data_IF_860506381164
#
_entry.id   IF_860506381164
#
_cell.length_a   1.000
_cell.length_b   1.000
_cell.length_c   1.000
_cell.angle_alpha   90.00
_cell.angle_beta   90.00
_cell.angle_gamma   90.00
#
_symmetry.space_group_name_H-M   'P 1'
#
loop_
_entity.id
_entity.type
_entity.pdbx_description
1 polymer ?
#
# COMPACT_ATOMS: atom_id res chain seq x y z
N UNK A 1 7.49 -19.91 16.50
CA UNK A 1 7.73 -18.64 15.43
C UNK A 1 7.80 -17.69 15.12
N UNK A 2 8.17 -16.91 13.96
CA UNK A 2 8.26 -15.59 13.66
C UNK A 2 7.02 -15.12 13.31
N UNK A 3 6.93 -14.06 14.01
CA UNK A 3 5.40 -13.12 13.44
C UNK A 3 6.18 -12.07 12.53
N UNK A 4 5.11 -12.22 11.53
CA UNK A 4 5.76 -11.20 9.85
C UNK A 4 3.70 -10.94 9.37
N UNK A 5 4.54 -9.73 8.52
CA UNK A 5 3.51 -8.94 7.82
C UNK A 5 3.89 -8.75 6.51
N UNK A 6 2.71 -8.18 5.53
CA UNK A 6 3.51 -7.62 4.12
C UNK A 6 2.53 -6.51 4.44
N UNK A 7 3.48 -5.28 3.50
CA UNK A 7 2.57 -3.98 3.30
C UNK A 7 3.14 -3.86 1.81
N UNK A 8 2.20 -4.15 0.68
CA UNK A 8 2.29 -3.76 -0.55
C UNK A 8 1.53 -2.30 -1.29
N UNK A 9 2.40 -1.40 -1.78
CA UNK A 9 2.14 -0.45 -2.59
C UNK A 9 1.42 -1.01 -3.73
N UNK A 10 0.82 -0.83 -4.70
CA UNK A 10 0.08 -0.51 -5.84
C UNK A 10 0.19 0.58 -6.57
N UNK A 11 0.78 0.45 -7.79
CA UNK A 11 0.79 1.60 -8.81
C UNK A 11 -0.05 1.65 -9.40
N UNK A 12 -1.33 2.94 -9.48
CA UNK A 12 -2.49 3.17 -10.06
C UNK A 12 -2.22 4.58 -11.17
N UNK A 13 -2.84 4.03 -12.40
CA UNK A 13 -3.07 4.63 -13.51
C UNK A 13 -4.71 4.86 -13.83
N UNK A 14 -5.10 6.41 -14.56
CA UNK A 14 -6.45 6.14 -15.13
C UNK A 14 -6.28 6.00 -16.76
N UNK A 15 -6.84 5.23 -17.21
CA UNK A 15 -6.78 4.84 -19.07
C UNK A 15 -7.49 6.14 -19.67
N UNK A 16 -6.23 6.90 -21.00
CA UNK A 16 -7.06 7.69 -21.49
C UNK A 16 -6.61 9.27 -21.20
N UNK A 17 -5.74 9.40 -19.38
CA UNK A 17 -6.35 10.73 -18.56
C UNK A 17 -4.29 10.36 -18.22
N UNK A 18 -3.54 10.92 -19.15
CA UNK A 18 -1.74 11.15 -18.80
C UNK A 18 -1.82 12.47 -17.59
N UNK A 19 -2.81 13.00 -17.47
CA UNK A 19 -2.99 13.95 -16.05
C UNK A 19 -3.97 13.72 -15.44
N UNK A 20 -3.70 12.67 -14.99
CA UNK A 20 -4.78 11.84 -13.31
C UNK A 20 -3.97 12.31 -12.35
N UNK A 21 -4.75 12.49 -11.15
CA UNK A 21 -3.87 12.64 -9.81
C UNK A 21 -4.26 11.56 -9.43
N UNK A 22 -2.87 10.89 -8.92
CA UNK A 22 -2.96 9.90 -8.26
C UNK A 22 -3.09 9.57 -7.09
N UNK A 23 -3.37 10.98 -5.87
CA UNK A 23 -3.39 10.66 -4.99
C UNK A 23 -5.72 10.58 -5.13
N UNK A 24 -6.08 11.07 -5.79
CA UNK A 24 -7.37 11.28 -5.98
C UNK A 24 -7.85 10.45 -6.25
N UNK A 25 -7.04 9.00 -7.32
CA UNK A 25 -7.40 8.24 -7.32
C UNK A 25 -6.80 7.21 -6.66
N UNK A 26 -6.19 6.97 -5.54
CA UNK A 26 -5.69 6.09 -4.85
C UNK A 26 -7.17 6.01 -3.40
N UNK A 27 -7.18 7.89 -3.38
CA UNK A 27 -8.79 8.05 -2.58
C UNK A 27 -10.38 7.25 -2.45
N UNK A 28 -10.43 7.63 -4.05
CA UNK A 28 -11.87 7.00 -4.85
C UNK A 28 -11.49 5.23 -4.24
N UNK A 29 -9.88 4.63 -5.19
CA UNK A 29 -9.75 3.37 -4.84
C UNK A 29 -10.95 3.01 -3.31
N UNK A 30 -9.99 3.23 -2.52
CA UNK A 30 -10.28 3.13 -0.94
C UNK A 30 -11.47 3.36 -0.64
N UNK A 31 -12.31 4.26 -0.80
CA UNK A 31 -13.28 5.12 -0.32
C UNK A 31 -14.44 3.64 -1.11
N UNK A 32 -14.00 3.31 -2.28
CA UNK A 32 -15.25 2.38 -2.92
C UNK A 32 -14.98 1.05 -2.35
N UNK A 33 -14.29 0.71 -1.63
CA UNK A 33 -13.79 -0.28 -0.70
C UNK A 33 -15.12 -0.48 0.56
N UNK A 34 -15.27 0.88 1.12
CA UNK A 34 -15.91 0.66 2.50
C UNK A 34 -16.85 -0.26 2.40
N UNK A 35 -17.11 -0.77 3.63
CA UNK A 35 -18.64 -2.13 3.99
C UNK A 35 -18.89 -1.99 5.26
N UNK A 36 -19.74 -1.91 5.71
CA UNK A 36 -20.22 -2.53 6.93
C UNK A 36 -18.93 -2.76 7.88
N UNK A 37 -18.08 -4.23 7.40
CA UNK A 37 -17.71 -4.14 8.18
C UNK A 37 -15.95 -3.78 8.10
N UNK A 38 -15.72 -3.07 7.57
CA UNK A 38 -14.66 -1.97 7.37
C UNK A 38 -14.80 -0.86 8.38
N UNK A 39 -13.53 -0.31 9.07
CA UNK A 39 -13.69 0.33 10.44
C UNK A 39 -12.75 2.03 9.63
N UNK A 40 -13.58 2.75 10.17
CA UNK A 40 -12.44 4.08 9.93
C UNK A 40 -12.36 4.76 10.97
N UNK A 41 -10.42 4.62 10.87
CA UNK A 41 -9.68 4.68 12.76
C UNK A 41 -8.87 6.21 11.88
N UNK A 42 -8.62 6.97 13.21
CA UNK A 42 -7.85 8.39 12.93
C UNK A 42 -7.01 7.68 13.47
N UNK A 43 -6.29 7.94 12.22
CA UNK A 43 -4.56 7.08 12.20
C UNK A 43 -3.73 8.67 12.61
N UNK A 44 -2.55 8.32 13.52
CA UNK A 44 -1.45 9.58 13.79
C UNK A 44 -0.49 9.18 12.79
N UNK A 45 -0.58 10.29 12.01
CA UNK A 45 0.17 10.73 11.01
C UNK A 45 1.42 11.15 11.13
N UNK A 46 1.82 11.51 12.46
CA UNK A 46 2.79 12.10 13.22
C UNK A 46 4.15 11.83 12.68
N UNK A 47 4.28 10.54 12.57
CA UNK A 47 5.58 9.52 12.35
C UNK A 47 5.28 9.23 10.29
N UNK A 48 4.20 9.49 9.74
CA UNK A 48 3.82 8.75 8.45
C UNK A 48 3.51 10.27 7.86
N UNK A 49 4.24 10.15 6.66
CA UNK A 49 4.27 11.12 5.76
C UNK A 49 3.21 11.30 4.51
N UNK A 50 2.22 10.60 4.30
CA UNK A 50 1.46 9.98 3.68
C UNK A 50 0.91 10.64 1.77
N UNK A 51 1.99 11.96 1.85
CA UNK A 51 2.00 12.50 0.48
C UNK A 51 3.20 13.04 0.42
N UNK A 52 3.98 12.61 0.97
CA UNK A 52 5.92 12.76 0.15
C UNK A 52 6.27 11.56 0.51
N UNK A 53 6.85 11.63 -0.76
CA UNK A 53 8.19 10.26 -0.78
C UNK A 53 9.55 10.25 -0.32
N UNK A 54 9.42 9.30 0.00
CA UNK A 54 11.37 8.56 0.27
C UNK A 54 12.55 9.78 -0.19
N UNK A 55 12.13 10.68 -1.21
CA UNK A 55 12.83 11.23 -1.97
C UNK A 55 12.68 12.89 -1.40
N UNK A 56 11.97 12.88 -0.47
CA UNK A 56 11.97 14.16 0.27
C UNK A 56 10.65 15.03 -1.01
N UNK A 57 10.40 14.54 -1.79
CA UNK A 57 9.12 14.96 -2.59
C UNK A 57 8.04 15.73 -2.17
N UNK A 58 8.12 16.88 -1.85
CA UNK A 58 6.15 17.29 -1.35
C UNK A 58 5.73 17.29 -2.59
N UNK A 59 4.07 16.94 -2.63
CA UNK A 59 3.37 17.05 -3.25
C UNK A 59 3.37 18.81 -3.25
N UNK A 60 3.72 20.15 -4.40
CA UNK A 60 3.45 21.47 -4.01
C UNK A 60 1.87 21.77 -3.85
N UNK A 61 1.66 22.46 -2.95
CA UNK A 61 0.33 23.00 -2.59
C UNK A 61 -0.37 23.43 -3.74
N UNK A 62 -0.66 21.87 -4.13
CA UNK A 62 -2.02 21.81 -5.53
C UNK A 62 -3.52 21.84 -4.82
N UNK A 63 -4.51 22.70 -4.82
CA UNK A 63 -5.73 23.23 -4.23
C UNK A 63 -6.25 21.46 -4.03
N UNK A 64 -6.05 20.92 -5.14
CA UNK A 64 -6.79 19.26 -5.58
C UNK A 64 -6.07 18.20 -4.41
N UNK A 65 -4.92 18.89 -3.69
CA UNK A 65 -4.56 17.66 -2.45
C UNK A 65 -5.68 17.87 -1.40
N UNK A 66 -5.78 16.30 -0.77
CA UNK A 66 -6.72 16.19 -0.14
C UNK A 66 -6.12 17.34 1.89
N UNK A 67 -6.34 17.29 2.51
CA UNK A 67 -5.92 18.53 3.48
C UNK A 67 -5.39 16.91 4.52
N UNK A 68 -4.67 17.17 5.39
CA UNK A 68 -3.93 16.23 6.49
C UNK A 68 -5.06 15.65 7.00
N UNK A 69 -6.50 16.33 7.58
CA UNK A 69 -7.57 15.61 7.81
C UNK A 69 -8.08 14.63 7.34
N UNK A 70 -8.40 15.55 6.00
CA UNK A 70 -9.30 14.20 4.29
C UNK A 70 -7.88 13.09 4.05
N UNK A 71 -7.18 13.23 4.59
CA UNK A 71 -6.25 11.88 4.38
C UNK A 71 -6.58 10.70 5.56
N UNK A 72 -6.60 11.55 6.63
CA UNK A 72 -7.10 11.04 7.99
C UNK A 72 -8.02 9.90 7.76
N UNK A 73 -8.97 10.42 6.62
CA UNK A 73 -9.84 9.97 6.35
C UNK A 73 -10.27 8.65 5.98
N UNK A 74 -9.29 8.28 5.57
CA UNK A 74 -8.86 6.98 4.25
C UNK A 74 -7.99 6.05 4.82
N UNK A 75 -8.25 5.61 6.20
CA UNK A 75 -7.78 4.43 6.57
C UNK A 75 -9.00 3.82 6.91
N UNK A 76 -8.87 2.49 6.19
CA UNK A 76 -9.78 1.38 6.24
C UNK A 76 -9.14 0.50 7.41
N UNK A 77 -9.48 -0.19 8.39
CA UNK A 77 -9.15 -1.36 8.93
C UNK A 77 -10.50 -2.62 8.35
N UNK A 78 -9.80 -3.35 7.98
CA UNK A 78 -10.98 -4.67 7.66
C UNK A 78 -11.27 -5.70 7.96
N UNK A 79 -12.59 -6.54 8.15
CA UNK A 79 -12.74 -6.88 8.65
C UNK A 79 -11.62 -8.55 8.81
N UNK A 80 -10.30 -8.69 8.10
CA UNK A 80 -9.50 -9.31 8.01
C UNK A 80 -8.19 -9.05 9.21
N UNK A 81 -8.61 -7.72 9.84
CA UNK A 81 -8.02 -7.32 10.61
C UNK A 81 -6.65 -5.83 9.28
N UNK A 82 -6.43 -6.62 8.01
CA UNK A 82 -5.60 -5.39 7.30
C UNK A 82 -5.84 -4.15 7.26
N UNK A 83 -4.52 -3.31 7.29
CA UNK A 83 -5.12 -2.08 6.55
C UNK A 83 -5.45 -1.93 4.85
N UNK A 84 -5.87 -0.83 4.72
CA UNK A 84 -6.01 -0.50 3.62
C UNK A 84 -6.13 0.99 3.29
N UNK A 85 -5.03 1.63 2.81
CA UNK A 85 -4.80 2.81 2.44
C UNK A 85 -4.05 3.48 1.59
N UNK A 86 -4.04 5.25 1.55
CA UNK A 86 -3.06 5.55 0.84
C UNK A 86 -1.74 5.90 1.48
N UNK A 87 -0.60 5.51 1.20
CA UNK A 87 0.65 5.72 1.21
C UNK A 87 1.27 6.44 0.22
N UNK A 88 2.17 7.23 0.09
CA UNK A 88 3.28 8.50 -1.30
C UNK A 88 2.54 7.98 -2.30
N UNK A 89 1.01 8.41 -2.27
CA UNK A 89 0.40 8.72 -3.74
C UNK A 89 -0.21 7.23 -3.92
N UNK A 90 -0.01 6.37 -3.51
CA UNK A 90 -0.45 5.05 -3.91
C UNK A 90 -1.25 4.07 -2.67
N UNK A 91 -2.33 3.44 -3.67
CA UNK A 91 -3.36 2.56 -2.68
C UNK A 91 -2.10 1.58 -1.82
N UNK A 92 -2.06 1.30 -0.68
CA UNK A 92 -1.53 0.65 0.10
C UNK A 92 -2.46 -0.77 1.08
N UNK A 93 -2.14 -1.41 0.87
CA UNK A 93 -2.64 -3.29 1.80
C UNK A 93 -1.27 -3.15 2.16
N UNK A 94 -1.48 -3.30 3.94
CA UNK A 94 -1.00 -3.69 4.82
C UNK A 94 -1.35 -5.17 5.66
N UNK A 95 -0.99 -6.70 5.43
CA UNK A 95 -1.89 -7.45 5.28
C UNK A 95 -1.75 -7.62 7.19
N UNK A 96 -2.82 -8.57 7.80
CA UNK A 96 -2.50 -8.85 8.85
C UNK A 96 -1.18 -9.67 9.37
N UNK A 97 -0.77 -9.79 10.57
CA UNK A 97 0.46 -10.12 10.80
C UNK A 97 -0.42 -12.24 11.22
N UNK A 98 0.87 -12.46 10.32
CA UNK A 98 0.89 -13.91 10.95
C UNK A 98 2.38 -14.75 10.94
N UNK A 99 1.92 -15.83 11.79
CA UNK A 99 3.10 -16.38 12.06
C UNK A 99 3.48 -18.08 11.44
N UNK A 100 2.84 -18.13 10.16
CA UNK A 100 2.17 -19.04 8.70
C UNK A 100 2.81 -18.82 7.71
N UNK A 101 3.93 -19.09 7.12
CA UNK A 101 4.28 -18.24 5.75
C UNK A 101 2.88 -18.88 4.89
N UNK A 102 2.16 -19.91 4.76
CA UNK A 102 1.38 -19.98 4.11
C UNK A 102 -0.31 -19.34 4.15
N UNK A 103 -0.25 -18.24 5.43
CA UNK A 103 -1.01 -17.33 5.43
C UNK A 103 -0.38 -16.16 5.09
N UNK A 104 0.67 -15.72 5.01
CA UNK A 104 1.18 -14.60 4.39
C UNK A 104 1.00 -14.35 2.93
N UNK A 105 1.12 -15.62 1.95
CA UNK A 105 0.33 -15.68 0.51
C UNK A 105 -1.14 -15.27 1.04
N UNK A 106 -1.47 -16.39 1.72
CA UNK A 106 -3.59 -16.15 1.53
C UNK A 106 -3.46 -14.50 1.67
N UNK A 107 -2.76 -14.04 2.76
CA UNK A 107 -3.47 -12.67 3.03
C UNK A 107 -2.61 -11.44 2.46
N UNK A 108 -1.39 -11.75 1.18
CA UNK A 108 -1.37 -10.98 -0.01
C UNK A 108 -2.47 -10.70 -1.21
N UNK A 109 -2.93 -12.31 -1.27
CA UNK A 109 -3.88 -12.54 -2.44
C UNK A 109 -5.34 -12.36 -2.04
N UNK A 110 -5.37 -11.89 -0.70
CA UNK A 110 -6.89 -11.14 -0.16
C UNK A 110 -6.48 -9.69 -0.53
N UNK A 111 -5.53 -8.69 -0.30
CA UNK A 111 -5.13 -7.45 -1.01
C UNK A 111 -5.30 -7.82 -2.25
N UNK A 112 -5.11 -8.39 -3.27
CA UNK A 112 -4.76 -7.99 -4.58
C UNK A 112 -6.77 -8.41 -4.87
N UNK A 113 -7.35 -9.02 -4.02
CA UNK A 113 -8.77 -9.21 -4.17
C UNK A 113 -9.42 -8.38 -3.91
N UNK A 114 -8.97 -7.81 -2.85
CA UNK A 114 -10.01 -6.52 -1.86
C UNK A 114 -9.58 -5.00 -3.10
N UNK A 115 -8.38 -5.03 -3.88
CA UNK A 115 -8.67 -3.89 -4.38
C UNK A 115 -9.09 -4.14 -6.15
N UNK A 116 -8.96 -5.04 -6.22
CA UNK A 116 -9.85 -5.75 -7.66
C UNK A 116 -11.18 -5.66 -7.09
N UNK A 117 -12.05 -5.87 -6.53
CA UNK A 117 -13.33 -5.26 -5.62
C UNK A 117 -13.48 -3.92 -5.77
N UNK A 118 -12.46 -3.25 -4.96
CA UNK A 118 -12.71 -1.82 -4.79
C UNK A 118 -13.16 -1.10 -6.19
N UNK A 119 -11.99 -1.37 -7.07
CA UNK A 119 -11.57 -0.77 -8.80
C UNK A 119 -13.11 -0.90 -8.90
N UNK A 120 -13.61 -2.25 -9.64
CA UNK A 120 -14.71 -2.42 -9.68
C UNK A 120 -15.71 -1.47 -9.62
N UNK A 121 -15.57 -1.38 -8.28
CA UNK A 121 -17.04 -0.37 -7.00
C UNK A 121 -16.91 0.98 -7.69
N UNK A 122 -15.47 1.77 -7.68
CA UNK A 122 -14.89 3.01 -8.19
C UNK A 122 -15.17 2.98 -9.52
N UNK A 123 -14.93 2.23 -10.62
CA UNK A 123 -15.37 2.23 -11.79
C UNK A 123 -16.97 2.39 -12.24
N UNK A 124 -17.61 1.51 -11.39
CA UNK A 124 -19.48 1.94 -11.62
C UNK A 124 -19.70 3.11 -11.31
N UNK A 125 -19.44 3.79 -10.77
CA UNK A 125 -19.03 5.25 -10.15
C UNK A 125 -18.84 6.35 -10.91
N UNK A 126 -17.87 6.08 -11.55
CA UNK A 126 -16.51 6.83 -12.75
C UNK A 126 -17.17 6.84 -14.26
N UNK A 127 -17.28 8.06 -14.72
CA UNK A 127 -17.34 8.08 -16.40
C UNK A 127 -17.15 6.30 -17.01
N UNK A 128 -17.76 5.83 -18.07
CA UNK A 128 -17.27 4.95 -18.15
C UNK A 128 -16.31 4.58 -19.28
N UNK A 129 -15.42 5.38 -19.58
CA UNK A 129 -14.22 6.17 -20.48
C UNK A 129 -12.94 5.67 -19.45
N UNK A 130 -13.73 5.73 -17.87
CA UNK A 130 -12.28 6.20 -16.94
C UNK A 130 -12.43 4.42 -16.41
N UNK A 131 -11.11 3.69 -17.18
CA UNK A 131 -10.43 2.75 -16.91
C UNK A 131 -9.46 2.43 -15.69
N UNK A 132 -9.56 2.30 -13.99
CA UNK A 132 -8.84 2.47 -13.18
C UNK A 132 -7.88 0.91 -13.64
N UNK A 133 -6.38 1.34 -14.00
CA UNK A 133 -5.34 0.36 -14.20
C UNK A 133 -4.46 0.14 -12.86
N UNK A 134 -4.21 -0.95 -12.35
CA UNK A 134 -3.55 -1.23 -10.97
C UNK A 134 -2.16 -2.06 -11.26
N UNK A 135 -1.27 -1.96 -11.17
CA UNK A 135 -0.15 -2.76 -11.30
C UNK A 135 0.67 -3.10 -9.62
N UNK A 136 1.22 -4.43 -9.85
CA UNK A 136 1.84 -5.06 -8.58
C UNK A 136 2.93 -5.33 -9.10
N UNK A 137 3.89 -4.32 -9.22
CA UNK A 137 5.49 -4.23 -9.67
C UNK A 137 6.22 -3.50 -8.62
N UNK A 138 7.94 -3.36 -8.45
CA UNK A 138 8.13 -2.71 -7.87
C UNK A 138 9.27 -1.25 -8.25
N UNK A 139 8.57 -0.96 -9.82
CA UNK A 139 9.06 -0.06 -10.83
C UNK A 139 8.25 0.02 -11.98
N UNK A 140 7.83 1.27 -12.30
CA UNK A 140 7.28 2.20 -13.69
C UNK A 140 8.56 1.89 -15.20
N UNK A 141 9.97 1.58 -14.37
CA UNK A 141 10.92 2.09 -15.24
C UNK A 141 11.38 3.52 -15.88
N UNK A 142 10.40 3.91 -15.06
CA UNK A 142 10.89 5.91 -15.23
C UNK A 142 11.19 6.68 -14.14
N UNK A 143 11.56 5.91 -12.75
CA UNK A 143 11.90 6.43 -11.73
C UNK A 143 10.72 6.51 -10.53
N UNK A 144 9.77 5.96 -10.57
CA UNK A 144 8.88 5.86 -9.39
C UNK A 144 8.97 4.05 -9.25
N UNK A 145 9.27 4.34 -7.89
CA UNK A 145 9.46 2.69 -7.50
C UNK A 145 7.51 2.76 -5.94
N UNK A 146 7.58 1.69 -6.47
CA UNK A 146 6.06 0.79 -5.62
C UNK A 146 7.04 -0.12 -4.38
N UNK A 147 6.56 0.27 -2.86
CA UNK A 147 7.15 -0.77 -2.10
C UNK A 147 6.39 -1.90 -1.87
N UNK A 148 7.22 -3.02 -1.55
CA UNK A 148 6.46 -4.48 -0.88
C UNK A 148 7.89 -4.36 0.67
N UNK A 149 6.85 -4.25 1.52
CA UNK A 149 8.00 -4.37 2.54
C UNK A 149 7.04 -5.74 3.10
N UNK A 150 8.59 -6.26 3.61
CA UNK A 150 8.46 -7.56 4.74
C UNK A 150 9.17 -7.06 5.87
N UNK A 151 7.82 -7.05 7.24
CA UNK A 151 7.77 -6.56 8.50
C UNK A 151 8.10 -8.03 9.21
N UNK A 152 9.18 -8.01 10.27
CA UNK A 152 9.33 -9.14 11.00
C UNK A 152 9.54 -8.45 12.45
N UNK A 153 8.51 -9.46 13.39
CA UNK A 153 8.74 -9.38 15.24
C UNK A 153 10.36 -9.68 15.21
N UNK A 154 11.09 -9.25 15.46
CA UNK A 154 12.19 -9.18 16.54
C UNK A 154 12.87 -9.26 18.02
N UNK A 155 13.20 -10.04 18.52
CA UNK A 155 13.40 -9.76 19.80
C UNK A 155 14.60 -8.36 20.02
N UNK A 156 14.57 -7.19 20.49
CA UNK A 156 15.15 -6.25 21.13
C UNK A 156 16.48 -6.33 21.53
N UNK A 157 16.87 -7.66 21.79
CA UNK A 157 17.54 -7.94 22.37
C UNK A 157 19.18 -8.39 21.20
N UNK A 158 18.63 -8.62 20.14
CA UNK A 158 19.37 -9.01 18.64
C UNK A 158 19.91 -7.33 18.34
N UNK A 159 21.41 -7.93 18.27
CA UNK A 159 21.64 -6.30 17.74
C UNK A 159 21.81 -6.90 16.37
N UNK A 160 21.43 -4.88 16.24
CA UNK A 160 21.16 -4.85 14.86
C UNK A 160 22.28 -5.13 13.62
N UNK A 161 23.66 -5.27 14.11
CA UNK A 161 24.89 -5.54 13.18
C UNK A 161 24.55 -6.85 12.55
N UNK A 162 23.64 -7.92 13.57
CA UNK A 162 23.93 -9.81 13.47
C UNK A 162 22.46 -9.84 12.37
N UNK A 163 21.59 -8.79 12.78
CA UNK A 163 20.17 -8.82 11.82
C UNK A 163 21.29 -8.65 10.67
N UNK A 164 21.99 -6.73 10.00
CA UNK A 164 22.51 -7.05 8.96
C UNK A 164 23.54 -7.91 8.04
N UNK A 165 23.86 -8.47 9.11
CA UNK A 165 24.80 -9.55 8.85
C UNK A 165 24.47 -11.11 8.27
N UNK A 166 23.00 -11.12 8.78
CA UNK A 166 22.80 -12.47 8.20
C UNK A 166 21.64 -12.28 7.08
N UNK A 167 20.73 -10.97 6.92
CA UNK A 167 19.68 -10.55 6.12
C UNK A 167 20.45 -10.24 4.83
N UNK A 168 21.70 -9.80 4.59
CA UNK A 168 22.10 -8.73 3.46
C UNK A 168 22.33 -9.86 2.96
N UNK A 169 22.73 -10.87 2.93
CA UNK A 169 23.20 -11.65 1.62
C UNK A 169 22.06 -12.69 0.89
N UNK A 170 21.36 -12.89 1.75
CA UNK A 170 19.86 -13.40 1.98
C UNK A 170 18.99 -12.44 0.60
N UNK A 171 18.91 -11.22 1.24
CA UNK A 171 18.11 -10.54 0.39
C UNK A 171 18.83 -9.68 -0.88
N UNK A 172 20.39 -9.75 -1.30
CA UNK A 172 20.73 -9.25 -2.14
C UNK A 172 20.74 -10.59 -3.23
N UNK A 173 20.67 -12.20 -2.74
CA UNK A 173 20.84 -13.35 -3.74
C UNK A 173 19.45 -13.55 -3.84
N UNK A 174 18.16 -13.65 -2.92
CA UNK A 174 17.03 -14.18 -3.11
C UNK A 174 15.99 -13.67 -4.41
N UNK A 175 16.73 -12.45 -5.36
CA UNK A 175 16.05 -12.15 -6.41
C UNK A 175 16.49 -13.55 -7.67
N UNK A 176 17.47 -14.49 -7.51
CA UNK A 176 17.88 -15.27 -8.15
C UNK A 176 16.33 -16.67 -8.27
N UNK A 177 15.87 -16.35 -7.44
CA UNK A 177 14.72 -17.37 -7.32
C UNK A 177 13.21 -17.02 -6.69
N UNK A 178 13.03 -15.74 -6.28
CA UNK A 178 12.03 -14.80 -6.26
C UNK A 178 11.58 -13.83 -6.91
N UNK A 179 12.70 -13.35 -7.75
CA UNK A 179 12.40 -12.61 -9.39
C UNK A 179 12.77 -10.87 -8.51
#
# INVERSE_FOLDING_TARGET
PKVMGIETEYGITVRNQPDFNPILSSLLLINSYETYRSSRIRWDYEAESPLRDARGFEYAEDKDVPSKEESRLINLILSNGARFYVDHAHPEYSSPETTNPRDCVIWDKAGERILNLSRSRAEAVSPPEQRILIYKNNTDFKGNSQGNHENYLMDRKVPFARIVQYLMPFFASRQIFTG
#
